data_IF_822913312621
#
_entry.id   IF_822913312621
#
_cell.length_a   1.000
_cell.length_b   1.000
_cell.length_c   1.000
_cell.angle_alpha   90.00
_cell.angle_beta   90.00
_cell.angle_gamma   90.00
#
_symmetry.space_group_name_H-M   'P 1'
#
loop_
_entity.id
_entity.type
_entity.pdbx_description
1 polymer ?
#
# COMPACT_ATOMS: atom_id res chain seq x y z
N UNK A 1 -5.56 -5.14 -17.43
CA UNK A 1 -4.89 -5.03 -18.93
C UNK A 1 -5.62 -6.57 -19.62
N UNK A 2 -6.23 -6.52 -20.74
CA UNK A 2 -6.27 -8.18 -21.46
C UNK A 2 -4.79 -8.57 -21.40
N UNK A 3 -4.56 -9.23 -21.28
CA UNK A 3 -2.80 -10.10 -21.21
C UNK A 3 -1.80 -9.71 -20.48
N UNK A 4 -2.26 -8.95 -19.43
CA UNK A 4 -1.46 -8.89 -18.00
C UNK A 4 -0.51 -7.23 -18.08
N UNK A 5 0.64 -7.43 -17.62
CA UNK A 5 1.72 -6.34 -17.83
C UNK A 5 3.14 -6.88 -18.28
N UNK A 6 2.98 -6.66 -19.71
CA UNK A 6 3.81 -6.68 -20.95
C UNK A 6 5.11 -5.58 -20.46
N UNK A 7 6.99 -5.68 -20.92
CA UNK A 7 7.14 -4.88 -20.71
C UNK A 7 6.51 -3.65 -21.89
N UNK A 8 6.01 -3.92 -22.85
CA UNK A 8 5.53 -2.69 -23.50
C UNK A 8 4.58 -1.69 -23.19
N UNK A 9 3.82 -2.80 -21.99
CA UNK A 9 2.65 -1.76 -21.59
C UNK A 9 3.30 -1.02 -20.70
N UNK A 10 4.00 -1.63 -19.59
CA UNK A 10 5.27 -0.65 -18.67
C UNK A 10 5.71 0.44 -19.35
N UNK A 11 6.44 0.00 -20.38
CA UNK A 11 6.94 1.34 -21.14
C UNK A 11 5.93 2.52 -21.68
N UNK A 12 4.81 1.86 -22.43
CA UNK A 12 3.45 3.07 -23.12
C UNK A 12 2.98 3.45 -21.25
N UNK A 13 2.89 3.13 -20.67
CA UNK A 13 2.47 3.77 -18.94
C UNK A 13 3.66 4.67 -18.68
N UNK A 14 4.61 4.33 -18.53
CA UNK A 14 5.63 5.15 -18.67
C UNK A 14 6.15 6.70 -19.12
N UNK A 15 6.18 6.76 -20.69
CA UNK A 15 5.85 7.40 -21.47
C UNK A 15 5.11 8.21 -21.08
N UNK A 16 3.80 8.01 -20.91
CA UNK A 16 2.34 8.36 -20.85
C UNK A 16 3.16 9.30 -19.62
N UNK A 17 3.49 9.21 -18.61
CA UNK A 17 3.37 9.71 -17.11
C UNK A 17 4.68 10.91 -17.99
N UNK A 18 6.02 10.68 -18.27
CA UNK A 18 6.42 11.45 -18.71
C UNK A 18 6.14 12.53 -19.63
N UNK A 19 5.01 12.20 -21.05
CA UNK A 19 4.63 13.29 -21.84
C UNK A 19 3.80 14.14 -21.17
N UNK A 20 3.04 13.93 -19.96
CA UNK A 20 2.12 14.37 -19.29
C UNK A 20 2.69 15.51 -18.72
N UNK A 21 4.14 15.46 -17.76
CA UNK A 21 4.97 15.90 -16.89
C UNK A 21 5.45 16.92 -17.85
N UNK A 22 5.83 16.93 -19.36
CA UNK A 22 6.63 17.32 -19.95
C UNK A 22 5.97 18.90 -20.45
N UNK A 23 4.39 19.05 -20.18
CA UNK A 23 3.48 19.68 -20.53
C UNK A 23 3.53 20.91 -19.57
N UNK A 24 4.01 20.28 -17.73
CA UNK A 24 4.32 21.48 -17.00
C UNK A 24 6.13 21.48 -16.65
N UNK A 25 6.72 20.86 -17.26
CA UNK A 25 7.92 20.65 -16.97
C UNK A 25 9.09 20.58 -18.04
N UNK A 26 9.16 21.72 -18.61
CA UNK A 26 9.84 21.67 -20.20
C UNK A 26 11.38 20.63 -20.21
N UNK A 27 11.74 20.07 -21.24
CA UNK A 27 12.81 19.33 -21.29
C UNK A 27 13.14 18.27 -19.92
N UNK A 28 11.86 18.17 -19.23
CA UNK A 28 11.74 16.89 -18.07
C UNK A 28 12.43 15.42 -19.14
N UNK A 29 11.91 15.12 -20.58
CA UNK A 29 12.38 13.81 -20.89
C UNK A 29 14.30 14.12 -20.60
N UNK A 30 14.59 15.12 -21.45
CA UNK A 30 15.99 14.88 -22.01
C UNK A 30 16.64 15.38 -20.69
N UNK A 31 16.31 15.29 -19.44
CA UNK A 31 16.89 15.43 -18.43
C UNK A 31 16.86 13.83 -17.26
N UNK A 32 16.14 12.87 -18.01
CA UNK A 32 15.82 11.74 -17.42
C UNK A 32 16.90 10.99 -17.61
N UNK A 33 17.92 10.75 -16.35
CA UNK A 33 19.15 9.83 -16.23
C UNK A 33 18.68 7.95 -16.16
N UNK A 34 17.75 8.25 -15.82
CA UNK A 34 16.82 6.53 -15.33
C UNK A 34 15.71 6.78 -14.84
N UNK A 35 15.12 6.05 -16.00
CA UNK A 35 13.70 6.17 -15.42
C UNK A 35 13.11 3.98 -15.03
N UNK A 36 12.42 4.17 -13.93
CA UNK A 36 11.91 2.90 -13.42
C UNK A 36 10.62 2.85 -13.59
N UNK A 37 9.57 2.01 -14.10
CA UNK A 37 8.30 1.74 -13.88
C UNK A 37 7.78 0.54 -13.52
N UNK A 38 6.96 0.87 -11.99
CA UNK A 38 6.64 -0.12 -11.08
C UNK A 38 5.21 -0.15 -11.38
N UNK A 39 4.90 -1.69 -11.49
CA UNK A 39 3.23 -2.19 -12.04
C UNK A 39 3.30 -2.43 -10.83
N UNK A 40 1.30 -2.97 -10.78
CA UNK A 40 0.79 -3.88 -9.68
C UNK A 40 1.48 -5.09 -8.92
N UNK A 41 2.55 -5.76 -10.25
CA UNK A 41 2.96 -6.82 -10.81
C UNK A 41 4.37 -7.27 -9.64
N UNK A 42 4.78 -6.07 -9.76
CA UNK A 42 6.37 -5.91 -9.50
C UNK A 42 6.51 -5.77 -8.12
N UNK A 43 5.31 -4.62 -7.35
CA UNK A 43 4.62 -4.02 -6.12
C UNK A 43 4.38 -5.48 -5.15
N UNK A 44 3.50 -6.45 -6.05
CA UNK A 44 2.87 -7.59 -5.22
C UNK A 44 4.28 -8.24 -5.00
N UNK A 45 5.07 -8.91 -6.54
CA UNK A 45 6.07 -9.67 -6.12
C UNK A 45 6.95 -9.24 -5.14
N UNK A 46 7.39 -8.03 -5.29
CA UNK A 46 9.05 -7.54 -4.31
C UNK A 46 8.20 -6.93 -3.20
N UNK A 47 7.27 -6.37 -3.14
CA UNK A 47 6.61 -5.95 -1.48
C UNK A 47 5.81 -6.68 -0.91
N UNK A 48 5.42 -7.55 -1.57
CA UNK A 48 3.75 -8.10 -1.27
C UNK A 48 2.66 -7.50 -0.83
N UNK A 49 2.89 -6.43 -1.99
CA UNK A 49 1.50 -5.38 -1.68
C UNK A 49 0.54 -6.56 -2.51
N UNK A 50 -0.52 -6.81 -2.06
CA UNK A 50 -0.91 -7.25 -3.58
C UNK A 50 -2.18 -6.88 -3.81
N UNK A 51 -2.15 -6.92 -5.31
CA UNK A 51 -2.75 -5.84 -6.29
C UNK A 51 -1.88 -4.90 -6.70
N UNK A 52 -1.09 -4.43 -6.16
CA UNK A 52 -0.45 -3.20 -5.98
C UNK A 52 -0.82 -2.20 -5.15
N UNK A 53 -1.70 -2.58 -4.09
CA UNK A 53 -2.65 -1.47 -2.70
C UNK A 53 -1.44 -1.06 -1.85
N UNK A 54 -0.97 0.05 -2.35
CA UNK A 54 -0.11 0.41 -0.73
C UNK A 54 -0.98 0.06 0.50
N UNK A 55 -1.97 0.66 0.60
CA UNK A 55 -3.01 0.48 1.90
C UNK A 55 -2.85 -1.45 2.29
N UNK A 56 -2.50 -2.08 1.59
CA UNK A 56 -2.73 -3.47 2.03
C UNK A 56 -4.50 -4.00 1.80
N UNK A 57 -5.32 -3.94 1.03
CA UNK A 57 -6.73 -3.37 1.31
C UNK A 57 -7.45 -2.43 0.83
N UNK A 58 -8.95 -2.39 0.33
CA UNK A 58 -9.24 -1.23 -0.18
C UNK A 58 -9.55 -0.22 1.35
N UNK A 59 -9.64 0.99 1.17
CA UNK A 59 -10.12 1.96 1.92
C UNK A 59 -11.75 2.72 1.59
N UNK A 60 -12.35 1.40 1.70
CA UNK A 60 -13.85 1.36 1.42
C UNK A 60 -14.72 1.23 2.53
N UNK A 61 -15.49 1.72 3.16
CA UNK A 61 -16.09 1.91 4.38
C UNK A 61 -16.31 0.31 5.14
N UNK A 62 -16.73 -0.61 4.42
CA UNK A 62 -16.46 -2.21 4.71
C UNK A 62 -15.21 -2.48 5.06
N UNK A 63 -14.04 -1.98 4.94
CA UNK A 63 -12.68 -2.23 5.06
C UNK A 63 -12.06 -0.96 6.17
N UNK A 64 -12.86 0.06 6.52
CA UNK A 64 -12.56 0.72 7.64
C UNK A 64 -12.61 0.67 9.14
N UNK A 65 -11.96 1.05 9.62
CA UNK A 65 -12.21 0.93 11.52
C UNK A 65 -12.48 -0.40 11.90
N UNK A 66 -12.97 -0.65 12.51
CA UNK A 66 -13.58 -2.24 13.06
C UNK A 66 -13.58 -2.79 12.17
N UNK A 67 -13.80 -2.60 11.01
CA UNK A 67 -13.90 -3.80 10.12
C UNK A 67 -12.21 -4.36 9.71
N UNK A 68 -11.16 -3.49 9.87
CA UNK A 68 -9.89 -3.33 9.16
C UNK A 68 -9.33 -4.31 10.21
N UNK A 69 -8.43 -5.64 9.77
CA UNK A 69 -8.61 -6.39 8.50
C UNK A 69 -9.91 -6.81 8.27
N UNK A 70 -10.14 -7.51 9.56
CA UNK A 70 -11.70 -8.48 9.68
C UNK A 70 -12.64 -8.02 10.91
N UNK A 71 -13.75 -7.64 10.76
CA UNK A 71 -14.44 -7.91 11.91
C UNK A 71 -13.59 -8.74 13.30
N UNK A 72 -13.85 -8.49 14.29
CA UNK A 72 -13.70 -9.22 15.67
C UNK A 72 -11.50 -9.44 16.16
N UNK A 73 -11.18 -8.92 14.63
CA UNK A 73 -9.46 -8.61 14.76
C UNK A 73 -8.78 -7.33 14.51
N UNK A 74 -9.47 -6.49 14.30
CA UNK A 74 -9.28 -5.42 13.99
C UNK A 74 -8.92 -4.39 15.59
N UNK A 75 -9.16 -5.44 16.70
CA UNK A 75 -8.33 -4.99 18.01
C UNK A 75 -6.76 -5.39 17.95
N UNK A 76 -6.04 -5.38 16.61
CA UNK A 76 -3.98 -5.36 17.08
C UNK A 76 -4.03 -6.98 17.39
N UNK A 77 -4.97 -7.78 18.34
CA UNK A 77 -4.52 -9.01 18.83
C UNK A 77 -5.58 -10.23 17.31
N UNK A 78 -4.65 -11.12 17.17
CA UNK A 78 -5.35 -12.04 16.68
C UNK A 78 -5.63 -13.48 17.36
N UNK A 79 -5.98 -14.80 16.78
CA UNK A 79 -6.83 -15.59 17.28
C UNK A 79 -5.59 -16.52 17.83
N UNK A 80 -4.28 -16.21 17.51
CA UNK A 80 -2.99 -16.81 17.34
C UNK A 80 -2.02 -15.79 18.66
N UNK A 81 -2.63 -16.74 19.66
CA UNK A 81 -1.58 -16.27 21.25
C UNK A 81 -0.33 -15.29 20.56
N UNK A 82 -0.16 -14.25 21.13
CA UNK A 82 0.62 -13.50 21.32
C UNK A 82 1.28 -13.39 19.96
N UNK A 83 0.32 -13.05 18.61
CA UNK A 83 0.64 -12.59 17.53
C UNK A 83 -0.26 -11.31 17.17
N UNK A 84 0.16 -10.58 17.22
CA UNK A 84 -0.54 -9.08 16.28
C UNK A 84 -0.32 -8.45 15.12
N UNK A 85 -1.37 -7.55 15.08
CA UNK A 85 -1.49 -7.14 13.60
C UNK A 85 -0.90 -5.55 13.97
N UNK A 86 0.37 -4.92 12.63
CA UNK A 86 0.52 -3.93 13.21
C UNK A 86 0.89 -2.84 11.60
N UNK A 87 0.49 -3.24 10.58
CA UNK A 87 0.85 -3.06 9.10
C UNK A 87 -0.38 -2.05 8.67
N UNK A 88 -0.19 -1.84 7.31
CA UNK A 88 -1.18 -0.87 6.74
C UNK A 88 -2.53 -1.79 6.66
N UNK A 89 -2.43 -3.00 6.72
CA UNK A 89 -3.57 -3.79 6.44
C UNK A 89 -4.60 -3.89 7.60
N UNK A 90 -4.46 -2.93 9.03
CA UNK A 90 -4.94 -2.47 10.29
C UNK A 90 -5.71 -0.80 10.34
N UNK A 91 -6.32 -1.33 11.14
CA UNK A 91 -6.83 0.35 11.69
C UNK A 91 -5.41 1.08 12.21
N UNK A 92 -5.66 2.63 11.83
CA UNK A 92 -6.63 3.19 11.09
C UNK A 92 -6.21 3.05 9.14
N UNK A 93 -5.03 2.54 9.32
CA UNK A 93 -4.62 2.17 7.52
C UNK A 93 -3.23 2.46 7.39
N UNK A 94 -2.79 2.50 6.30
CA UNK A 94 -1.19 2.60 6.62
C UNK A 94 -0.87 4.15 6.21
N UNK A 95 0.40 3.98 4.97
CA UNK A 95 1.07 5.84 4.64
C UNK A 95 2.30 5.84 6.59
N UNK A 96 3.03 7.18 5.72
CA UNK A 96 3.91 7.03 7.17
C UNK A 96 3.35 7.19 8.50
N UNK A 97 2.12 7.32 9.01
CA UNK A 97 1.78 7.69 10.16
C UNK A 97 2.05 7.16 11.66
N UNK A 98 2.67 5.59 10.93
CA UNK A 98 3.16 4.89 12.05
C UNK A 98 1.90 4.27 13.15
N UNK A 99 0.84 4.89 12.95
CA UNK A 99 -0.51 4.85 14.06
C UNK A 99 -0.79 3.48 14.35
N UNK A 100 -0.54 2.53 13.09
CA UNK A 100 -1.05 0.87 13.58
C UNK A 100 -0.07 0.23 14.30
N UNK A 101 1.29 0.78 14.01
CA UNK A 101 2.61 0.22 14.86
C UNK A 101 2.17 0.53 16.35
N UNK A 102 2.09 1.65 16.79
CA UNK A 102 1.88 2.73 18.19
C UNK A 102 0.89 1.41 18.98
N UNK A 103 -0.19 1.57 17.80
CA UNK A 103 -1.41 1.00 19.02
C UNK A 103 -1.35 -0.32 18.64
N UNK A 104 -0.72 -1.16 17.73
CA UNK A 104 -0.58 -2.62 18.55
C UNK A 104 0.80 -2.67 19.40
N UNK A 105 1.61 -1.96 19.85
CA UNK A 105 2.74 -2.01 20.93
C UNK A 105 1.71 -1.36 21.97
N UNK A 106 0.75 -0.22 22.13
CA UNK A 106 -0.08 -0.32 23.35
C UNK A 106 -1.08 -1.92 23.29
N UNK A 107 -1.11 -2.00 22.65
CA UNK A 107 -2.10 -3.67 22.94
C UNK A 107 -1.24 -3.92 23.47
N UNK A 108 -0.20 -4.56 23.32
CA UNK A 108 1.10 -5.61 23.70
C UNK A 108 0.91 -5.46 24.89
N UNK A 109 1.05 -3.61 25.46
CA UNK A 109 1.87 -3.24 26.35
C UNK A 109 0.60 -3.29 27.47
N UNK A 110 -0.67 -3.91 27.36
CA UNK A 110 -1.89 -3.81 27.92
C UNK A 110 -2.19 -2.54 28.31
N UNK A 111 -1.84 -1.37 27.51
CA UNK A 111 -2.47 -0.06 27.89
C UNK A 111 -3.44 0.57 26.68
N UNK A 112 -3.74 -0.10 25.73
CA UNK A 112 -5.32 0.17 25.31
C UNK A 112 -6.13 -0.04 25.80
N UNK A 113 -7.27 0.84 26.57
CA UNK A 113 -8.37 0.99 27.22
C UNK A 113 -9.17 0.29 25.81
N UNK A 114 -9.92 -0.94 26.04
CA UNK A 114 -11.20 -0.98 25.02
C UNK A 114 -12.53 -0.05 24.93
#
# INVERSE_FOLDING_TARGET
LEGGWSDAQRQALGQAVIDTLEEYAPDLEKNILHCQVLTPWDLEETFGLTGGNIFQGELALQQLFFMRPVPGWAGYRTPIRNLFLCGSGTHPGGGVSGAPGRLAALTILGRRRE
#
